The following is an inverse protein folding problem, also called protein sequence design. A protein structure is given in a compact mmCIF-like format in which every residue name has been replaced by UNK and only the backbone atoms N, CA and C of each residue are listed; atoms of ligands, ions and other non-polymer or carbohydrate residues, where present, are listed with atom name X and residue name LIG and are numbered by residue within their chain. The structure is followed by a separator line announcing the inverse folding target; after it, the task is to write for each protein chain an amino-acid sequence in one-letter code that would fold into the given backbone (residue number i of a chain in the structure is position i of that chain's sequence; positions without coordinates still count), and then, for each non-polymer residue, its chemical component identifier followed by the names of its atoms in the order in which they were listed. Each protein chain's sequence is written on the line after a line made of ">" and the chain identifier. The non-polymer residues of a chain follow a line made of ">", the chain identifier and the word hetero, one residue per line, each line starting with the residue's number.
data_IF_608418082848
#
_entry.id   IF_608418082848
#
_cell.length_a   1.000
_cell.length_b   1.000
_cell.length_c   1.000
_cell.angle_alpha   90.00
_cell.angle_beta   90.00
_cell.angle_gamma   90.00
#
_symmetry.space_group_name_H-M   'P 1'
#
loop_
_entity.id
_entity.type
_entity.pdbx_description
1 polymer ?
#
# COMPACT_ATOMS: atom_id res chain seq x y z
N UNK A 1 10.01 32.26 -52.19
CA UNK A 1 10.34 31.93 -50.97
C UNK A 1 9.09 32.30 -49.76
N UNK A 2 8.24 31.58 -49.44
CA UNK A 2 7.32 31.97 -48.25
C UNK A 2 7.36 31.91 -46.97
N UNK A 3 7.36 32.76 -46.15
CA UNK A 3 7.24 32.64 -45.16
C UNK A 3 6.29 32.28 -43.88
N UNK A 4 6.04 31.08 -43.78
CA UNK A 4 4.80 30.78 -42.96
C UNK A 4 5.07 31.34 -41.41
N UNK A 5 4.37 31.48 -41.19
CA UNK A 5 4.17 32.01 -39.59
C UNK A 5 3.40 31.39 -39.09
N UNK A 6 3.14 30.78 -37.89
CA UNK A 6 2.03 29.75 -37.37
C UNK A 6 1.52 30.04 -36.16
N UNK A 7 0.61 30.99 -35.73
CA UNK A 7 0.63 31.31 -34.56
C UNK A 7 -0.65 30.07 -34.24
N UNK A 8 -0.15 29.51 -32.55
CA UNK A 8 -0.98 28.61 -32.24
C UNK A 8 -1.69 28.75 -31.13
N UNK A 9 -3.17 29.03 -30.87
CA UNK A 9 -4.00 29.54 -30.07
C UNK A 9 -4.28 28.60 -28.68
N UNK A 10 -3.73 29.00 -27.35
CA UNK A 10 -4.21 27.84 -26.61
C UNK A 10 -5.82 27.70 -26.45
N UNK A 11 -6.36 26.59 -26.92
CA UNK A 11 -7.82 26.30 -26.12
C UNK A 11 -7.45 25.80 -24.52
N UNK A 12 -7.71 26.61 -23.48
CA UNK A 12 -7.86 25.37 -22.25
C UNK A 12 -9.22 25.35 -22.25
N UNK A 13 -9.23 23.50 -21.64
CA UNK A 13 -10.70 23.03 -21.46
C UNK A 13 -11.19 23.26 -20.41
N UNK A 14 -12.62 23.70 -20.80
CA UNK A 14 -13.96 24.16 -20.08
C UNK A 14 -14.38 23.63 -18.60
N UNK A 15 -13.60 22.50 -18.02
CA UNK A 15 -14.28 21.59 -17.09
C UNK A 15 -13.17 22.49 -15.28
N UNK A 16 -12.58 23.80 -15.46
CA UNK A 16 -11.84 24.12 -14.49
C UNK A 16 -12.65 25.21 -13.95
N UNK A 17 -13.96 25.67 -13.96
CA UNK A 17 -14.67 26.58 -13.10
C UNK A 17 -15.53 26.25 -12.25
N UNK A 18 -15.13 26.62 -10.57
CA UNK A 18 -15.67 26.55 -9.71
C UNK A 18 -17.32 27.06 -10.17
N UNK A 19 -18.30 26.38 -10.46
CA UNK A 19 -19.63 27.10 -10.37
C UNK A 19 -20.65 26.50 -9.51
N UNK A 20 -20.71 26.71 -8.19
CA UNK A 20 -21.51 26.45 -7.50
C UNK A 20 -21.94 27.38 -6.16
N UNK A 21 -22.33 28.49 -6.52
CA UNK A 21 -22.84 29.53 -5.71
C UNK A 21 -23.75 29.08 -4.38
N UNK A 22 -23.31 28.92 -3.69
CA UNK A 22 -24.17 29.01 -2.31
C UNK A 22 -25.26 30.03 -1.87
N UNK A 23 -26.54 29.99 -2.34
CA UNK A 23 -27.41 30.41 -2.12
C UNK A 23 -27.79 30.22 -0.60
N UNK A 24 -27.59 30.25 0.74
CA UNK A 24 -28.27 29.91 1.85
C UNK A 24 -29.74 30.43 1.23
N UNK A 25 -30.51 29.31 0.96
CA UNK A 25 -31.78 29.51 1.72
C UNK A 25 -32.28 29.43 2.79
N UNK A 26 -32.56 30.88 3.36
CA UNK A 26 -32.88 31.14 5.02
C UNK A 26 -34.32 31.07 5.12
N UNK A 27 -33.96 29.56 5.74
CA UNK A 27 -35.31 28.79 6.39
C UNK A 27 -36.07 29.78 7.36
N UNK A 28 -36.99 30.66 7.20
CA UNK A 28 -37.97 31.38 8.03
C UNK A 28 -38.68 30.29 8.86
N UNK A 29 -38.12 30.40 9.84
CA UNK A 29 -39.00 29.88 11.25
C UNK A 29 -40.01 30.50 11.30
N UNK A 30 -41.32 30.40 10.53
CA UNK A 30 -42.73 30.67 10.64
C UNK A 30 -43.58 29.42 11.09
N UNK A 31 -43.60 29.47 12.16
CA UNK A 31 -44.41 28.42 12.42
C UNK A 31 -44.46 27.87 14.12
N UNK A 32 -44.79 28.72 14.96
CA UNK A 32 -45.01 28.60 16.48
C UNK A 32 -46.01 27.30 16.46
N UNK A 33 -45.81 25.97 16.52
CA UNK A 33 -46.36 25.13 16.51
C UNK A 33 -46.47 24.75 17.44
N UNK A 34 -48.02 25.96 18.36
CA UNK A 34 -48.82 25.20 19.16
C UNK A 34 -48.82 24.17 19.41
N UNK A 35 -48.15 23.48 20.39
CA UNK A 35 -48.73 22.43 20.56
C UNK A 35 -49.75 22.21 21.86
N UNK A 36 -51.01 22.01 21.19
CA UNK A 36 -51.94 21.87 21.92
C UNK A 36 -52.49 20.71 22.98
N UNK A 37 -52.32 21.34 24.10
CA UNK A 37 -52.92 20.80 25.31
C UNK A 37 -54.43 19.84 24.74
N UNK A 38 -53.68 18.28 25.28
CA UNK A 38 -55.29 17.73 24.96
C UNK A 38 -56.14 18.38 25.73
N UNK A 39 -57.59 18.76 25.38
CA UNK A 39 -58.31 18.86 25.98
C UNK A 39 -58.88 17.83 27.04
N UNK A 40 -58.70 18.25 28.47
CA UNK A 40 -58.67 17.46 28.95
C UNK A 40 -60.39 17.23 29.45
N UNK A 41 -60.64 16.31 28.63
CA UNK A 41 -61.79 15.48 28.23
C UNK A 41 -62.32 15.57 29.91
N UNK A 42 -63.36 16.06 30.50
CA UNK A 42 -63.77 15.46 31.68
C UNK A 42 -64.12 14.11 31.77
N UNK A 43 -63.54 13.30 32.83
CA UNK A 43 -63.99 11.65 32.50
C UNK A 43 -65.42 11.75 32.89
N UNK A 44 -66.28 11.93 32.05
CA UNK A 44 -67.80 11.47 32.64
C UNK A 44 -67.98 9.96 32.79
N UNK A 45 -67.61 9.40 33.47
CA UNK A 45 -67.61 8.06 34.08
C UNK A 45 -68.27 7.77 35.46
N UNK A 46 -69.77 9.20 35.38
CA UNK A 46 -70.52 9.11 36.59
C UNK A 46 -71.38 7.95 35.45
N UNK A 47 -71.11 6.62 36.44
CA UNK A 47 -71.91 5.45 36.21
C UNK A 47 -73.54 5.93 37.26
N UNK A 48 -74.52 6.15 36.91
CA UNK A 48 -75.50 6.77 37.50
C UNK A 48 -76.07 5.42 37.96
N UNK A 49 -75.76 4.63 39.22
CA UNK A 49 -76.12 3.83 39.69
C UNK A 49 -77.91 3.36 40.15
N UNK A 50 -78.21 5.01 40.46
CA UNK A 50 -79.97 4.51 40.61
C UNK A 50 -80.83 5.06 39.52
N UNK A 51 -80.12 5.84 38.80
CA UNK A 51 -81.04 5.49 37.13
C UNK A 51 -81.13 3.45 36.59
N UNK A 52 -79.85 3.14 36.63
CA UNK A 52 -79.89 1.71 36.64
C UNK A 52 -80.70 0.80 37.51
N UNK A 53 -80.74 1.19 38.53
CA UNK A 53 -82.04 0.43 39.20
C UNK A 53 -83.66 0.79 39.22
N UNK A 54 -83.93 2.26 38.91
CA UNK A 54 -85.30 2.99 38.41
C UNK A 54 -85.42 1.59 37.29
N UNK A 55 -84.82 1.79 36.17
CA UNK A 55 -85.26 1.44 35.17
C UNK A 55 -85.29 0.12 35.01
N UNK A 56 -84.67 -1.24 35.94
CA UNK A 56 -85.12 -1.63 36.07
C UNK A 56 -86.21 -1.99 37.24
N UNK A 57 -86.53 -1.85 37.85
CA UNK A 57 -87.82 -1.74 38.52
C UNK A 57 -88.90 -1.25 37.64
N UNK A 58 -88.80 -0.33 36.77
CA UNK A 58 -90.11 0.14 35.58
C UNK A 58 -90.08 -1.40 34.53
N UNK A 59 -89.28 -2.26 34.34
CA UNK A 59 -89.03 -3.28 33.70
C UNK A 59 -89.86 -4.66 34.19
N UNK A 60 -89.93 -4.00 35.37
CA UNK A 60 -90.95 -5.08 36.34
C UNK A 60 -90.07 -6.30 37.33
N UNK A 61 -88.79 -5.33 37.28
CA UNK A 61 -87.95 -6.10 38.66
C UNK A 61 -88.38 -5.92 40.32
N UNK A 62 -88.27 -6.70 41.12
CA UNK A 62 -87.97 -6.35 42.42
C UNK A 62 -87.00 -5.03 42.52
N UNK A 63 -87.06 -4.26 44.02
CA UNK A 63 -86.30 -3.26 44.02
C UNK A 63 -84.83 -4.11 44.65
N UNK A 64 -85.01 -5.19 44.97
CA UNK A 64 -84.19 -5.97 46.13
C UNK A 64 -83.42 -6.52 44.72
N UNK A 65 -83.69 -6.97 44.05
CA UNK A 65 -82.99 -7.85 42.27
C UNK A 65 -82.46 -6.52 42.02
N UNK A 66 -82.98 -5.85 41.65
CA UNK A 66 -82.46 -4.36 40.86
C UNK A 66 -80.93 -4.08 41.58
N UNK A 67 -81.42 -4.07 42.97
CA UNK A 67 -80.20 -3.72 43.60
C UNK A 67 -78.97 -4.93 43.62
N UNK A 68 -79.22 -5.65 43.67
CA UNK A 68 -78.42 -7.19 43.59
C UNK A 68 -77.55 -7.29 42.29
N UNK A 69 -78.61 -6.93 41.33
CA UNK A 69 -77.40 -7.02 39.76
C UNK A 69 -76.72 -5.91 39.44
N UNK A 70 -77.30 -4.54 40.35
CA UNK A 70 -76.67 -3.36 40.40
C UNK A 70 -75.20 -3.07 40.62
N UNK A 71 -75.03 -4.41 42.25
CA UNK A 71 -73.50 -4.67 42.77
C UNK A 71 -72.85 -5.38 41.88
N UNK A 72 -72.98 -6.77 41.32
CA UNK A 72 -72.55 -7.41 40.65
C UNK A 72 -72.27 -6.48 38.91
N UNK A 73 -72.92 -5.80 38.77
CA UNK A 73 -72.51 -4.74 37.94
C UNK A 73 -71.17 -4.00 38.04
N UNK A 74 -71.28 -3.73 39.21
CA UNK A 74 -70.07 -2.52 40.02
C UNK A 74 -68.85 -3.22 39.77
N UNK A 75 -69.07 -4.81 40.68
CA UNK A 75 -67.89 -5.88 40.64
C UNK A 75 -67.03 -6.19 39.57
N UNK A 76 -68.01 -5.94 38.30
CA UNK A 76 -67.58 -6.65 37.18
C UNK A 76 -66.96 -4.78 36.42
N UNK A 77 -67.70 -3.97 36.38
CA UNK A 77 -67.33 -2.82 35.99
C UNK A 77 -65.77 -1.97 36.61
N UNK A 78 -65.63 -2.50 37.72
CA UNK A 78 -64.80 -2.02 38.56
C UNK A 78 -63.10 -2.97 38.31
N UNK A 79 -63.30 -4.33 38.04
CA UNK A 79 -62.56 -5.31 37.46
C UNK A 79 -62.42 -4.79 36.36
N UNK A 80 -62.73 -4.55 35.13
CA UNK A 80 -62.97 -3.78 33.82
C UNK A 80 -61.86 -2.80 33.87
N UNK A 81 -61.98 -1.78 34.49
CA UNK A 81 -61.55 -0.83 34.94
C UNK A 81 -59.72 -0.85 35.07
N UNK A 82 -59.79 -1.67 36.26
CA UNK A 82 -58.16 -2.08 36.90
C UNK A 82 -57.64 -2.53 35.74
N UNK A 83 -58.63 -3.74 35.02
CA UNK A 83 -57.33 -4.12 33.96
C UNK A 83 -56.95 -3.64 32.90
N UNK A 84 -57.56 -2.36 32.34
CA UNK A 84 -57.90 -1.75 31.38
C UNK A 84 -56.67 -0.32 31.85
N UNK A 85 -56.92 -0.39 33.11
CA UNK A 85 -55.59 0.76 33.62
C UNK A 85 -54.15 0.25 33.78
N UNK A 86 -54.02 -1.16 33.94
CA UNK A 86 -53.00 -1.51 34.01
C UNK A 86 -52.14 -1.91 32.71
N UNK A 87 -52.89 -1.87 31.78
CA UNK A 87 -51.95 -1.82 30.31
C UNK A 87 -51.88 -0.44 29.99
N UNK A 88 -52.49 0.60 30.63
CA UNK A 88 -52.15 1.92 29.93
C UNK A 88 -51.33 3.08 30.79
N UNK A 89 -50.69 3.73 29.88
CA UNK A 89 -49.49 4.65 30.22
C UNK A 89 -50.67 6.03 30.57
N UNK A 90 -49.81 6.65 31.57
CA UNK A 90 -50.29 7.89 31.89
C UNK A 90 -49.54 8.91 30.49
N UNK A 91 -50.35 9.52 29.99
CA UNK A 91 -49.81 11.07 28.70
C UNK A 91 -48.44 11.41 29.26
N UNK A 92 -48.55 11.79 30.54
CA UNK A 92 -47.48 12.10 31.01
C UNK A 92 -46.08 11.40 31.18
N UNK A 93 -46.20 10.49 31.89
CA UNK A 93 -45.28 9.47 31.59
C UNK A 93 -44.34 9.36 30.04
N UNK A 94 -45.78 8.72 29.16
CA UNK A 94 -45.36 8.80 27.79
C UNK A 94 -44.89 9.82 27.18
N UNK A 95 -45.09 11.05 28.01
CA UNK A 95 -44.43 12.66 27.13
C UNK A 95 -42.98 12.24 27.72
N UNK A 96 -42.62 11.94 28.96
CA UNK A 96 -41.76 12.37 29.69
C UNK A 96 -40.36 10.88 28.89
N UNK A 97 -41.11 9.63 28.75
CA UNK A 97 -40.03 9.09 28.16
C UNK A 97 -39.72 9.10 26.71
N UNK A 98 -40.82 9.95 25.98
CA UNK A 98 -39.98 10.24 24.88
C UNK A 98 -39.45 11.55 24.55
N UNK A 99 -39.31 12.59 25.71
CA UNK A 99 -38.46 13.33 25.83
C UNK A 99 -37.19 13.19 26.25
N UNK A 100 -36.74 12.19 27.14
CA UNK A 100 -35.85 11.88 27.77
C UNK A 100 -35.09 10.67 26.63
N UNK A 101 -35.90 9.99 25.46
CA UNK A 101 -35.45 9.40 24.43
C UNK A 101 -34.63 10.71 23.36
N UNK A 102 -35.54 11.40 22.88
CA UNK A 102 -34.93 12.48 21.98
C UNK A 102 -33.71 13.17 22.40
N UNK A 103 -33.64 13.22 24.01
CA UNK A 103 -31.87 13.85 24.52
C UNK A 103 -31.20 12.99 24.02
N UNK A 104 -31.26 11.65 24.92
CA UNK A 104 -30.29 10.56 24.62
C UNK A 104 -30.10 10.34 22.89
N UNK A 105 -31.04 10.13 21.90
CA UNK A 105 -30.20 10.69 20.56
C UNK A 105 -30.08 11.48 20.31
N UNK A 106 -29.67 13.25 20.63
CA UNK A 106 -29.31 14.06 20.30
C UNK A 106 -27.72 13.85 21.06
N UNK A 107 -27.63 13.44 22.29
CA UNK A 107 -26.11 13.11 22.71
C UNK A 107 -25.52 12.42 22.21
N UNK A 108 -26.52 10.87 21.77
CA UNK A 108 -25.74 9.87 21.12
C UNK A 108 -25.41 10.41 19.59
N UNK A 109 -25.92 11.14 18.76
CA UNK A 109 -25.45 11.51 17.29
C UNK A 109 -23.75 12.68 17.76
N UNK A 110 -24.32 13.76 19.22
CA UNK A 110 -23.25 14.20 19.10
C UNK A 110 -22.07 13.15 19.38
N UNK A 111 -21.84 12.53 20.67
CA UNK A 111 -21.15 11.86 20.47
C UNK A 111 -20.56 10.73 19.30
N UNK A 112 -21.35 10.37 18.02
CA UNK A 112 -21.32 10.27 17.09
C UNK A 112 -20.34 10.39 16.45
N UNK A 113 -21.07 11.74 15.89
CA UNK A 113 -20.02 12.92 15.43
C UNK A 113 -18.90 13.49 15.97
N UNK A 114 -18.59 13.42 17.04
CA UNK A 114 -17.25 13.79 17.56
C UNK A 114 -16.10 12.00 17.27
N UNK A 115 -16.93 11.08 17.54
CA UNK A 115 -15.60 9.93 17.43
C UNK A 115 -15.67 9.87 16.05
N UNK A 116 -16.21 9.75 15.20
CA UNK A 116 -16.01 9.38 13.41
C UNK A 116 -14.97 10.90 13.43
N UNK A 117 -15.41 12.27 13.54
CA UNK A 117 -14.54 13.15 13.16
C UNK A 117 -12.85 13.19 13.82
N UNK A 118 -12.66 12.59 15.30
CA UNK A 118 -11.76 11.78 15.87
C UNK A 118 -11.13 10.85 14.95
N UNK A 119 -11.98 9.63 14.92
CA UNK A 119 -11.07 8.96 14.22
C UNK A 119 -10.54 8.70 13.01
N UNK A 120 -11.72 9.64 11.82
CA UNK A 120 -11.25 9.89 10.73
C UNK A 120 -10.05 11.13 10.32
N UNK A 121 -9.59 11.85 11.36
CA UNK A 121 -8.86 13.01 11.64
C UNK A 121 -7.55 11.92 11.71
N UNK A 122 -7.71 11.04 12.93
CA UNK A 122 -6.35 9.84 12.81
C UNK A 122 -5.86 8.86 12.01
N UNK A 123 -7.07 8.47 11.35
CA UNK A 123 -6.83 7.74 10.00
C UNK A 123 -5.98 8.65 9.11
N UNK A 124 -6.57 10.08 8.68
CA UNK A 124 -5.86 10.60 7.36
C UNK A 124 -4.32 11.04 8.04
N UNK A 125 -4.33 11.31 9.15
CA UNK A 125 -2.61 11.19 10.31
C UNK A 125 -1.72 10.71 9.96
N UNK A 126 -2.52 9.18 9.90
CA UNK A 126 -1.33 7.99 9.81
C UNK A 126 -1.37 7.52 8.41
N UNK A 127 -2.12 7.94 7.52
CA UNK A 127 -2.19 7.83 6.00
C UNK A 127 -1.15 8.49 5.34
N UNK A 128 -0.97 9.92 5.75
CA UNK A 128 -0.09 10.83 5.46
C UNK A 128 1.33 10.98 6.05
N UNK A 129 1.26 10.10 6.99
CA UNK A 129 2.93 9.64 7.74
C UNK A 129 3.65 8.67 6.87
N UNK A 130 2.60 7.55 6.48
CA UNK A 130 3.05 6.30 5.70
C UNK A 130 3.28 6.79 4.52
N UNK A 131 2.40 7.14 3.75
CA UNK A 131 2.80 8.23 2.32
C UNK A 131 3.91 8.63 2.25
N UNK A 132 4.38 9.36 3.51
CA UNK A 132 5.27 10.36 3.64
C UNK A 132 6.78 9.07 3.53
N UNK A 133 6.45 8.05 4.61
CA UNK A 133 7.74 7.19 4.82
C UNK A 133 7.76 6.60 3.51
N UNK A 134 6.73 5.86 3.08
CA UNK A 134 7.00 5.45 1.27
C UNK A 134 7.80 6.13 0.56
N UNK A 135 7.61 7.26 0.68
CA UNK A 135 8.04 8.21 -0.24
C UNK A 135 9.65 8.14 -0.09
N UNK A 136 9.98 8.25 1.22
CA UNK A 136 11.53 8.58 1.72
C UNK A 136 11.94 7.33 1.36
N UNK A 137 11.43 5.93 1.71
CA UNK A 137 12.27 4.83 1.64
C UNK A 137 12.39 4.48 0.02
N UNK A 138 11.33 4.53 -0.93
CA UNK A 138 11.54 4.50 -1.99
C UNK A 138 12.87 5.40 -2.52
N UNK A 139 12.51 6.64 -2.14
CA UNK A 139 13.63 7.88 -2.53
C UNK A 139 15.38 6.86 -1.81
N UNK A 140 14.95 6.56 -1.08
CA UNK A 140 16.39 5.60 -0.40
C UNK A 140 16.74 4.14 -0.56
N UNK A 141 15.78 3.63 -1.48
CA UNK A 141 16.70 2.16 -1.92
C UNK A 141 16.76 2.56 -3.73
N UNK A 142 16.38 3.78 -4.05
CA UNK A 142 16.62 4.39 -5.64
C UNK A 142 18.17 4.60 -5.47
N UNK A 143 18.06 5.80 -4.10
CA UNK A 143 19.78 5.75 -4.11
C UNK A 143 20.78 4.82 -3.72
N UNK A 144 20.42 3.64 -2.87
CA UNK A 144 21.19 2.69 -2.34
C UNK A 144 21.42 1.63 -4.05
N UNK A 145 20.47 1.27 -4.63
CA UNK A 145 20.51 0.95 -5.92
C UNK A 145 21.62 1.73 -7.10
N UNK A 146 21.30 2.81 -7.16
CA UNK A 146 22.06 3.86 -7.53
C UNK A 146 23.24 3.59 -7.39
N UNK A 147 24.02 3.57 -6.09
CA UNK A 147 25.00 3.78 -5.36
C UNK A 147 25.48 2.07 -5.68
N UNK A 148 25.38 1.16 -5.70
CA UNK A 148 25.35 -0.31 -5.68
C UNK A 148 25.64 -0.91 -7.29
N UNK A 149 24.54 -0.10 -7.95
CA UNK A 149 24.89 -0.66 -9.38
C UNK A 149 26.20 0.56 -9.78
N UNK A 150 26.60 1.35 -9.34
CA UNK A 150 27.94 2.52 -9.67
C UNK A 150 29.38 1.57 -9.04
N UNK A 151 29.40 0.97 -7.77
CA UNK A 151 30.40 0.33 -6.92
C UNK A 151 30.17 -1.25 -7.87
N UNK A 152 29.40 -1.88 -8.58
CA UNK A 152 29.91 -2.79 -9.08
C UNK A 152 30.36 -2.86 -10.37
N UNK A 153 29.71 -1.33 -11.37
CA UNK A 153 30.26 -0.92 -12.45
C UNK A 153 31.86 -0.99 -12.25
N UNK A 154 32.36 0.20 -11.36
CA UNK A 154 33.12 0.35 -10.72
C UNK A 154 34.09 -1.19 -10.71
N UNK A 155 33.74 -1.76 -9.34
CA UNK A 155 34.91 -3.49 -9.79
C UNK A 155 34.88 -4.27 -10.72
N UNK A 156 33.81 -4.31 -12.12
CA UNK A 156 33.99 -4.64 -13.41
C UNK A 156 35.16 -4.22 -13.98
N UNK A 157 35.14 -2.76 -13.67
CA UNK A 157 36.34 -1.57 -14.21
C UNK A 157 37.69 -2.03 -14.37
N UNK A 158 37.75 -2.06 -12.74
CA UNK A 158 39.26 -2.30 -12.25
C UNK A 158 39.36 -3.91 -12.72
N UNK A 159 38.32 -4.59 -12.27
CA UNK A 159 38.90 -6.29 -12.86
C UNK A 159 38.88 -6.46 -13.73
N UNK A 160 38.53 -5.66 -15.15
CA UNK A 160 38.83 -5.62 -16.26
C UNK A 160 40.40 -5.11 -16.63
N UNK A 161 40.86 -3.76 -15.58
CA UNK A 161 41.62 -3.43 -15.70
C UNK A 161 43.13 -4.20 -15.15
N UNK A 162 42.98 -4.96 -14.35
CA UNK A 162 43.54 -6.24 -13.35
C UNK A 162 44.08 -7.18 -14.43
N UNK A 163 43.03 -7.96 -15.08
CA UNK A 163 42.57 -9.04 -16.33
C UNK A 163 43.75 -8.47 -17.50
N UNK A 164 43.43 -6.92 -17.96
CA UNK A 164 44.55 -6.58 -19.38
C UNK A 164 45.59 -6.29 -18.31
N UNK A 165 46.35 -6.08 -16.87
CA UNK A 165 47.63 -5.86 -16.36
C UNK A 165 48.36 -7.23 -16.55
N UNK A 166 47.61 -7.94 -15.96
CA UNK A 166 48.13 -9.50 -16.08
C UNK A 166 48.41 -9.99 -17.26
N UNK A 167 47.24 -10.09 -18.76
CA UNK A 167 47.52 -9.93 -19.86
C UNK A 167 48.83 -9.89 -20.52
N UNK A 168 49.16 -8.49 -20.48
CA UNK A 168 50.48 -7.65 -20.68
C UNK A 168 51.57 -8.30 -20.33
N UNK A 169 51.31 -8.66 -19.02
CA UNK A 169 53.10 -8.85 -18.21
C UNK A 169 52.93 -10.51 -18.31
N UNK A 170 51.92 -11.50 -18.86
CA UNK A 170 52.27 -12.37 -19.79
C UNK A 170 53.08 -12.25 -21.21
N UNK A 171 52.55 -11.54 -21.51
CA UNK A 171 52.94 -11.67 -23.07
C UNK A 171 54.17 -10.83 -23.14
N UNK A 172 55.10 -10.19 -22.47
CA UNK A 172 56.29 -10.04 -21.87
C UNK A 172 56.76 -11.04 -21.31
N UNK A 173 56.56 -11.63 -20.32
CA UNK A 173 56.83 -13.33 -20.52
C UNK A 173 57.05 -14.22 -21.63
N UNK A 174 56.27 -14.06 -22.35
CA UNK A 174 56.15 -14.92 -23.37
C UNK A 174 57.41 -14.54 -24.59
N UNK A 175 57.59 -13.05 -24.95
CA UNK A 175 58.29 -12.77 -25.43
C UNK A 175 60.19 -12.68 -24.95
N UNK A 176 60.18 -12.55 -23.76
CA UNK A 176 61.49 -12.92 -22.89
C UNK A 176 61.81 -14.46 -23.06
N UNK A 177 60.89 -15.29 -22.97
CA UNK A 177 61.08 -16.29 -23.17
C UNK A 177 61.39 -16.63 -24.37
N UNK A 178 61.00 -16.06 -25.75
CA UNK A 178 60.79 -16.11 -27.48
C UNK A 178 62.63 -15.84 -27.35
N UNK A 179 62.87 -14.51 -26.91
CA UNK A 179 64.07 -14.26 -27.39
C UNK A 179 65.26 -14.84 -26.67
N UNK A 180 64.97 -15.70 -25.51
CA UNK A 180 66.19 -16.27 -24.68
C UNK A 180 66.46 -18.00 -25.39
N UNK A 181 64.79 -18.09 -26.16
CA UNK A 181 64.97 -19.42 -27.33
C UNK A 181 65.96 -19.43 -28.58
N UNK A 182 65.41 -17.83 -29.13
CA UNK A 182 66.05 -17.58 -30.17
C UNK A 182 67.67 -17.06 -30.34
N UNK A 183 68.33 -16.76 -28.91
CA UNK A 183 69.68 -16.66 -28.59
C UNK A 183 69.96 -18.03 -28.27
N UNK A 184 69.67 -19.00 -27.50
CA UNK A 184 70.52 -20.53 -27.87
C UNK A 184 70.45 -21.06 -28.88
N UNK A 185 69.41 -20.72 -29.59
CA UNK A 185 69.00 -21.36 -31.36
C UNK A 185 70.30 -21.02 -32.06
N UNK A 186 70.96 -19.14 -31.88
CA UNK A 186 71.68 -18.47 -32.26
C UNK A 186 73.06 -19.56 -31.94
N UNK A 187 73.25 -19.61 -30.86
CA UNK A 187 74.52 -20.40 -29.74
C UNK A 187 74.17 -22.12 -30.43
N UNK A 188 73.34 -22.56 -30.42
CA UNK A 188 73.44 -23.63 -31.05
C UNK A 188 73.76 -24.32 -32.55
N UNK A 189 73.40 -22.93 -33.06
CA UNK A 189 74.03 -22.92 -34.97
C UNK A 189 75.11 -22.43 -34.50
N UNK A 190 75.67 -21.55 -34.02
CA UNK A 190 77.48 -21.49 -33.94
C UNK A 190 78.36 -22.48 -34.12
N UNK A 191 77.78 -23.38 -32.39
CA UNK A 191 78.12 -24.46 -32.24
C UNK A 191 78.09 -25.68 -33.14
N UNK A 192 77.42 -26.02 -33.93
CA UNK A 192 76.76 -26.36 -35.38
C UNK A 192 78.20 -26.31 -36.34
N UNK A 193 78.42 -24.78 -36.67
CA UNK A 193 79.22 -24.46 -37.48
C UNK A 193 81.22 -24.49 -37.12
N UNK A 194 81.34 -24.66 -35.97
CA UNK A 194 82.21 -24.85 -35.43
C UNK A 194 82.92 -26.74 -35.72
N UNK A 195 81.41 -27.63 -35.01
CA UNK A 195 81.62 -28.53 -35.20
C UNK A 195 81.92 -28.93 -36.63
N UNK A 196 81.22 -28.58 -37.82
CA UNK A 196 81.33 -28.60 -39.11
C UNK A 196 82.86 -28.13 -39.52
N UNK A 197 83.31 -27.06 -39.04
CA UNK A 197 84.92 -26.50 -39.80
C UNK A 197 85.63 -28.21 -38.46
N UNK A 198 85.87 -28.13 -37.69
CA UNK A 198 86.53 -29.11 -37.17
C UNK A 198 86.34 -30.54 -37.79
N UNK A 199 85.60 -30.83 -38.52
CA UNK A 199 85.03 -31.94 -38.64
C UNK A 199 85.95 -31.99 -40.04
N UNK A 200 85.60 -31.09 -41.12
CA UNK A 200 86.43 -30.86 -42.15
C UNK A 200 88.00 -30.73 -42.02
N UNK A 201 88.60 -30.07 -40.91
CA UNK A 201 89.75 -29.92 -40.42
C UNK A 201 90.54 -31.06 -40.05
N UNK A 202 90.05 -32.19 -39.45
CA UNK A 202 90.21 -33.37 -38.85
C UNK A 202 90.30 -34.31 -40.30
N UNK A 203 89.14 -34.22 -41.82
CA UNK A 203 89.24 -34.32 -42.96
C UNK A 203 90.32 -34.31 -43.47
N UNK A 204 90.81 -33.22 -43.68
CA UNK A 204 91.79 -32.37 -44.02
C UNK A 204 93.35 -33.38 -43.55
N UNK A 205 93.38 -33.19 -41.98
CA UNK A 205 95.02 -33.93 -41.39
C UNK A 205 94.38 -35.94 -41.94
N UNK A 206 93.83 -36.30 -41.98
CA UNK A 206 93.37 -37.49 -42.15
C UNK A 206 93.73 -37.77 -43.65
N UNK A 207 93.30 -36.62 -44.86
CA UNK A 207 93.33 -36.79 -46.38
C UNK A 207 95.23 -36.82 -46.32
N UNK A 208 95.64 -35.58 -45.42
CA UNK A 208 96.73 -35.62 -46.01
C UNK A 208 98.43 -36.34 -45.34
N UNK A 209 97.68 -37.01 -43.77
CA UNK A 209 98.30 -38.58 -43.43
C UNK A 209 98.22 -39.47 -44.32
N UNK A 210 97.39 -40.10 -44.74
CA UNK A 210 97.00 -40.49 -45.54
C UNK A 210 97.69 -40.61 -47.15
N UNK A 211 98.10 -39.46 -47.66
CA UNK A 211 98.83 -39.23 -48.63
C UNK A 211 100.03 -39.14 -48.27
N UNK A 212 100.49 -38.73 -47.39
CA UNK A 212 102.27 -39.04 -46.50
C UNK A 212 102.37 -40.26 -46.75
N UNK A 213 101.63 -41.57 -45.76
CA UNK A 213 101.42 -42.70 -45.67
C UNK A 213 101.92 -43.28 -47.36
N UNK A 214 101.16 -43.18 -48.16
CA UNK A 214 101.16 -43.46 -49.30
C UNK A 214 102.63 -42.86 -50.37
N UNK A 215 103.08 -41.83 -49.97
CA UNK A 215 104.65 -41.71 -50.50
C UNK A 215 105.38 -42.02 -49.74
N UNK A 216 105.08 -41.78 -48.31
CA UNK A 216 106.25 -42.90 -47.32
C UNK A 216 106.30 -44.18 -47.73
N UNK A 217 105.75 -45.13 -48.08
CA UNK A 217 105.07 -46.37 -48.86
C UNK A 217 105.47 -46.46 -50.27
N UNK A 218 105.71 -45.86 -50.84
CA UNK A 218 106.09 -45.81 -52.23
C UNK A 218 107.31 -45.39 -52.58
N UNK A 219 108.08 -44.46 -51.38
CA UNK A 219 109.22 -44.41 -51.44
C UNK A 219 110.17 -45.52 -50.46
N UNK A 220 109.59 -46.66 -49.92
CA UNK A 220 110.58 -47.86 -49.13
C UNK A 220 110.15 -48.62 -50.49
N UNK A 221 109.01 -48.26 -51.51
CA UNK A 221 109.08 -49.71 -52.34
C UNK A 221 109.88 -49.61 -53.91
N UNK A 222 110.49 -48.62 -53.82
CA UNK A 222 111.97 -48.10 -54.42
C UNK A 222 113.09 -48.20 -53.96
#
# INVERSE_FOLDING_TARGET
>A
MATTTTTTTTTVPRFLLPRLSWTARSWTVSGRRRFGTTTVRARDHHFDTLKFVRRMQSEGFTEEQSVAMMKVLNDVIEESIQNLTRTMVLREEAAKATYTQKVDFAKLRSELLSADSSESNTTRSAHERLTNDIAKLSSRLRDEISRTQASVRLDLNLEKGRIREEAVGQELKIKETETKIEQEVAALREKLELVKFQTLQWLMGVCTGFAALLLGAWRLLM
#
